data_IF_265039628611
#
_entry.id   IF_265039628611
#
_cell.length_a   1.000
_cell.length_b   1.000
_cell.length_c   1.000
_cell.angle_alpha   90.00
_cell.angle_beta   90.00
_cell.angle_gamma   90.00
#
_symmetry.space_group_name_H-M   'P 1'
#
loop_
_entity.id
_entity.type
_entity.pdbx_description
1 polymer ?
#
# COMPACT_ATOMS: atom_id res chain seq x y z
N UNK A 1 -0.65 -21.34 16.02
CA UNK A 1 -1.94 -21.18 14.71
C UNK A 1 -1.71 -19.77 14.35
N UNK A 2 -2.61 -18.70 14.98
CA UNK A 2 -2.56 -17.64 14.96
C UNK A 2 -1.15 -17.03 14.53
N UNK A 3 0.00 -17.22 14.51
CA UNK A 3 0.99 -16.41 14.54
C UNK A 3 1.05 -16.64 12.77
N UNK A 4 0.67 -17.56 12.86
CA UNK A 4 0.90 -18.36 10.85
C UNK A 4 0.64 -17.85 9.99
N UNK A 5 -0.86 -17.65 10.64
CA UNK A 5 -1.86 -16.85 9.26
C UNK A 5 -1.36 -15.44 9.54
N UNK A 6 -1.31 -14.65 10.74
CA UNK A 6 -1.06 -13.54 10.68
C UNK A 6 0.14 -13.28 9.43
N UNK A 7 1.64 -14.25 9.84
CA UNK A 7 3.04 -13.84 8.55
C UNK A 7 2.16 -14.20 7.29
N UNK A 8 1.51 -15.55 7.06
CA UNK A 8 0.74 -15.83 6.17
C UNK A 8 0.06 -14.38 5.25
N UNK A 9 -0.68 -13.72 5.71
CA UNK A 9 -1.92 -12.47 5.56
C UNK A 9 -0.61 -11.66 5.13
N UNK A 10 0.25 -11.23 5.43
CA UNK A 10 1.39 -9.74 5.66
C UNK A 10 2.19 -10.54 4.08
N UNK A 11 2.03 -11.96 4.19
CA UNK A 11 2.84 -12.35 2.61
C UNK A 11 2.16 -12.04 1.65
N UNK A 12 0.64 -12.66 1.81
CA UNK A 12 -0.08 -12.08 0.73
C UNK A 12 -0.77 -11.18 0.25
N UNK A 13 -0.83 -10.23 1.34
CA UNK A 13 -1.27 -8.85 1.05
C UNK A 13 0.07 -8.08 0.83
N UNK A 14 0.81 -8.08 1.07
CA UNK A 14 1.83 -7.42 0.54
C UNK A 14 2.44 -7.67 -0.97
N UNK A 15 2.33 -8.88 -0.87
CA UNK A 15 2.37 -9.71 -2.56
C UNK A 15 1.79 -9.15 -3.72
N UNK A 16 0.34 -9.04 -3.00
CA UNK A 16 -0.73 -8.74 -4.30
C UNK A 16 -0.44 -6.83 -4.17
N UNK A 17 -0.15 -6.55 -3.40
CA UNK A 17 0.01 -4.62 -3.71
C UNK A 17 1.04 -4.26 -4.28
N UNK A 18 2.16 -4.80 -4.06
CA UNK A 18 4.13 -4.86 -4.84
C UNK A 18 3.49 -5.30 -6.19
N UNK A 19 2.75 -6.55 -6.44
CA UNK A 19 2.08 -6.75 -7.79
C UNK A 19 1.63 -6.00 -8.40
N UNK A 20 0.22 -5.33 -7.78
CA UNK A 20 -0.49 -4.32 -8.13
C UNK A 20 0.62 -3.22 -8.85
N UNK A 21 1.61 -2.38 -7.71
CA UNK A 21 2.17 -1.47 -8.07
C UNK A 21 3.20 -1.83 -9.46
N UNK A 22 3.69 -3.06 -9.63
CA UNK A 22 4.51 -3.53 -10.46
C UNK A 22 3.54 -3.24 -11.97
N UNK A 23 2.75 -3.95 -12.06
CA UNK A 23 1.79 -3.97 -13.40
C UNK A 23 1.35 -2.47 -13.64
N UNK A 24 0.12 -1.84 -12.05
CA UNK A 24 -0.89 -0.93 -12.37
C UNK A 24 -0.47 0.27 -12.24
N UNK A 25 0.57 0.02 -11.27
CA UNK A 25 1.27 1.50 -10.98
C UNK A 25 2.38 2.14 -12.34
N UNK A 26 2.69 0.98 -13.27
CA UNK A 26 3.60 1.52 -14.01
C UNK A 26 2.76 1.69 -15.16
N UNK A 27 1.49 0.96 -16.11
CA UNK A 27 0.47 1.15 -16.39
C UNK A 27 -0.10 2.13 -16.01
N UNK A 28 -0.29 3.01 -15.40
CA UNK A 28 -0.87 4.25 -14.83
C UNK A 28 -0.08 5.54 -15.48
N UNK A 29 1.35 4.85 -15.05
CA UNK A 29 2.16 5.86 -15.37
C UNK A 29 2.63 6.32 -16.54
N UNK A 30 2.98 5.24 -17.21
CA UNK A 30 2.89 5.60 -18.70
C UNK A 30 1.75 5.94 -19.39
N UNK A 31 0.56 6.13 -18.96
CA UNK A 31 -0.74 6.85 -19.46
C UNK A 31 -0.81 8.41 -18.68
N UNK A 32 0.16 8.37 -18.22
CA UNK A 32 0.75 9.78 -16.83
C UNK A 32 -0.54 10.76 -16.56
N UNK A 33 -0.96 9.89 -15.90
CA UNK A 33 -2.26 9.45 -14.93
C UNK A 33 -1.51 9.66 -13.54
N UNK A 34 -2.18 10.23 -12.14
CA UNK A 34 -1.63 10.15 -10.97
C UNK A 34 -1.26 9.51 -10.28
N UNK A 35 -0.38 7.73 -10.94
CA UNK A 35 -0.11 6.72 -10.23
C UNK A 35 -0.11 6.75 -8.90
N UNK A 36 0.53 7.24 -8.09
CA UNK A 36 0.76 7.44 -6.80
C UNK A 36 -0.40 7.60 -6.18
N UNK A 37 -1.56 8.71 -6.43
CA UNK A 37 -2.15 8.97 -5.91
C UNK A 37 -3.54 7.84 -5.67
N UNK A 38 -3.60 7.06 -6.39
CA UNK A 38 -4.55 6.21 -7.46
C UNK A 38 -4.19 5.25 -6.69
N UNK A 39 -3.27 4.51 -6.68
CA UNK A 39 -2.50 3.44 -5.94
C UNK A 39 -2.74 3.52 -4.29
N UNK A 40 -2.04 4.35 -3.78
CA UNK A 40 -2.22 4.91 -2.32
C UNK A 40 -3.74 4.42 -2.62
N UNK A 41 -4.65 5.12 -3.12
CA UNK A 41 -6.25 5.60 -2.54
C UNK A 41 -6.75 4.36 -2.86
N UNK A 42 -6.61 3.85 -3.70
CA UNK A 42 -7.23 2.28 -4.05
C UNK A 42 -6.78 1.12 -3.24
N UNK A 43 -5.66 0.92 -3.53
CA UNK A 43 -4.83 -0.26 -3.37
C UNK A 43 -4.38 -0.34 -1.90
N UNK A 44 -3.43 0.56 -1.83
CA UNK A 44 -2.87 0.85 -0.18
C UNK A 44 -3.89 0.50 0.82
N UNK A 45 -4.67 1.78 0.37
CA UNK A 45 -5.62 1.54 1.51
C UNK A 45 -6.75 0.56 1.42
N UNK A 46 -7.10 0.60 0.32
CA UNK A 46 -8.19 -0.83 0.18
C UNK A 46 -7.74 -2.28 0.85
N UNK A 47 -6.20 -2.45 0.57
CA UNK A 47 -5.95 -3.70 1.25
C UNK A 47 -5.34 -3.69 2.95
N UNK A 48 -5.08 -2.66 3.02
CA UNK A 48 -4.63 -2.56 4.62
C UNK A 48 -6.00 -2.11 5.87
N UNK A 49 -6.72 -1.45 5.19
CA UNK A 49 -8.22 -1.62 5.96
C UNK A 49 -8.82 -2.89 6.11
N UNK A 50 -8.66 -3.93 4.57
CA UNK A 50 -9.05 -5.15 4.52
C UNK A 50 -8.42 -5.78 5.39
N UNK A 51 -6.49 -5.73 5.44
CA UNK A 51 -6.04 -6.38 6.46
C UNK A 51 -6.95 -6.11 7.85
N UNK A 52 -6.37 -4.93 7.97
CA UNK A 52 -6.79 -4.44 9.95
C UNK A 52 -8.07 -5.01 10.20
N UNK A 53 -8.98 -4.94 8.99
CA UNK A 53 -10.58 -5.15 9.81
C UNK A 53 -10.81 -6.45 10.18
N UNK A 54 -9.71 -7.37 9.03
CA UNK A 54 -9.66 -9.47 9.44
C UNK A 54 -8.47 -9.64 10.47
N UNK A 55 -7.85 -8.97 10.22
CA UNK A 55 -6.68 -9.59 11.52
C UNK A 55 -6.59 -8.84 12.54
N UNK A 56 -6.69 -7.35 13.03
CA UNK A 56 -6.75 -6.42 13.83
C UNK A 56 -5.47 -6.94 14.66
N UNK A 57 -4.60 -6.76 13.99
CA UNK A 57 -3.21 -6.50 14.99
C UNK A 57 -2.39 -5.34 14.33
N UNK A 58 -1.50 -5.13 15.33
CA UNK A 58 -0.66 -4.17 14.77
C UNK A 58 0.59 -4.45 14.77
N UNK A 59 1.33 -3.87 13.42
CA UNK A 59 2.48 -4.38 12.94
C UNK A 59 2.45 -4.74 11.30
N UNK A 60 0.56 -5.40 11.48
CA UNK A 60 0.22 -5.82 10.18
C UNK A 60 0.98 -5.39 8.77
N UNK A 61 0.50 -3.69 9.10
CA UNK A 61 0.54 -3.17 7.61
C UNK A 61 1.51 -2.25 7.41
N UNK A 62 2.60 -2.57 8.41
CA UNK A 62 3.84 -2.29 8.41
C UNK A 62 4.71 -3.19 7.71
N UNK A 63 4.22 -4.53 8.16
CA UNK A 63 4.59 -5.52 7.35
C UNK A 63 4.30 -6.10 5.97
N UNK A 64 3.00 -5.75 6.00
CA UNK A 64 2.18 -5.51 4.32
C UNK A 64 3.31 -4.70 3.41
N UNK A 65 3.43 -3.32 3.80
CA UNK A 65 4.35 -2.45 3.71
C UNK A 65 5.79 -3.16 2.96
N UNK A 66 6.53 -3.76 3.75
CA UNK A 66 7.79 -4.26 3.83
C UNK A 66 7.73 -4.81 2.82
N UNK A 67 7.13 -5.83 2.25
CA UNK A 67 6.95 -7.05 1.50
C UNK A 67 6.50 -5.93 0.27
N UNK A 68 5.57 -5.55 -0.05
CA UNK A 68 5.10 -4.50 -0.99
C UNK A 68 6.42 -4.10 -1.62
N UNK A 69 6.54 -3.28 -0.85
CA UNK A 69 7.75 -2.43 -1.11
C UNK A 69 9.36 -3.38 -1.47
N UNK A 70 9.73 -4.36 -0.92
CA UNK A 70 10.50 -5.41 -1.22
C UNK A 70 10.38 -5.91 -2.50
N UNK A 71 9.21 -6.32 -3.19
CA UNK A 71 8.57 -7.16 -3.95
C UNK A 71 8.65 -5.41 -5.26
N UNK A 72 8.49 -4.51 -5.49
CA UNK A 72 8.73 -3.32 -6.16
C UNK A 72 10.53 -3.30 -6.24
N UNK A 73 10.95 -3.34 -5.35
CA UNK A 73 12.55 -3.00 -5.71
C UNK A 73 12.92 -4.16 -6.67
N UNK A 74 12.35 -5.12 -6.67
CA UNK A 74 12.48 -6.16 -7.74
C UNK A 74 12.20 -6.41 -9.31
N UNK A 75 11.51 -5.18 -9.55
CA UNK A 75 11.13 -5.33 -11.01
C UNK A 75 11.31 -3.35 -11.23
N UNK A 76 11.90 -3.94 -12.69
CA UNK A 76 12.22 -2.77 -13.74
C UNK A 76 11.38 -2.21 -14.33
N UNK A 77 9.98 -2.79 -14.25
CA UNK A 77 9.17 -1.52 -15.37
C UNK A 77 8.95 0.01 -14.76
N UNK A 78 9.92 0.56 -15.40
CA UNK A 78 10.16 2.08 -15.83
C UNK A 78 10.21 2.84 -14.39
N UNK A 79 10.88 3.88 -14.45
CA UNK A 79 11.58 4.67 -13.84
C UNK A 79 12.23 4.61 -12.54
N UNK A 80 11.86 5.64 -11.24
CA UNK A 80 12.77 4.94 -9.83
C UNK A 80 11.99 4.47 -9.39
N UNK A 81 12.77 2.94 -9.06
CA UNK A 81 12.51 2.06 -8.43
C UNK A 81 12.08 2.13 -6.97
N UNK A 82 13.69 2.78 -6.60
CA UNK A 82 13.78 3.09 -4.92
C UNK A 82 12.81 3.93 -4.52
N UNK A 83 12.51 4.94 -5.22
CA UNK A 83 11.53 6.37 -4.75
C UNK A 83 9.97 5.44 -4.56
N UNK A 84 9.40 4.64 -5.72
CA UNK A 84 8.09 4.32 -5.04
C UNK A 84 8.50 2.76 -4.06
N UNK A 85 8.98 2.28 -3.95
CA UNK A 85 9.64 1.29 -2.90
C UNK A 85 9.88 1.52 -1.12
N UNK A 86 10.32 3.11 -1.26
CA UNK A 86 10.57 3.73 -0.26
C UNK A 86 8.98 3.98 0.54
N UNK A 87 7.93 4.87 -1.06
CA UNK A 87 6.84 5.41 -0.42
C UNK A 87 6.20 4.34 0.15
N UNK A 88 6.01 2.63 -0.75
CA UNK A 88 5.15 1.97 -0.50
C UNK A 88 5.30 1.21 0.95
N UNK A 89 7.05 1.32 1.63
CA UNK A 89 7.38 0.99 3.00
C UNK A 89 6.60 2.13 3.53
N UNK A 90 6.73 3.02 3.79
CA UNK A 90 6.88 4.05 4.41
C UNK A 90 4.96 4.61 4.57
N UNK A 91 4.41 4.38 3.30
CA UNK A 91 2.61 4.08 2.92
C UNK A 91 2.35 3.00 4.20
N UNK A 92 3.14 1.95 4.35
CA UNK A 92 2.30 0.62 5.12
C UNK A 92 2.48 0.93 6.53
N UNK A 93 3.44 1.41 7.26
CA UNK A 93 3.67 2.31 8.22
C UNK A 93 3.25 3.21 8.75
N UNK A 94 3.11 3.94 7.92
CA UNK A 94 2.13 5.42 8.44
C UNK A 94 0.72 4.92 9.00
N UNK A 95 0.21 4.23 7.80
CA UNK A 95 -1.11 3.29 7.98
C UNK A 95 -1.08 2.75 9.64
N UNK A 96 -0.28 2.18 9.50
CA UNK A 96 -0.39 1.17 11.15
C UNK A 96 -0.15 2.18 12.28
N UNK A 97 0.39 3.31 12.05
CA UNK A 97 0.72 4.09 12.97
C UNK A 97 -0.56 5.06 13.66
N UNK A 98 -1.37 5.38 12.26
CA UNK A 98 -2.05 6.09 11.95
C UNK A 98 -3.53 5.41 12.91
N UNK A 99 -3.80 4.29 12.31
CA UNK A 99 -4.95 3.15 12.54
C UNK A 99 -5.07 2.71 14.23
N UNK A 100 -3.58 2.46 13.89
CA UNK A 100 -3.19 2.18 16.10
C UNK A 100 -3.74 3.14 16.78
N UNK A 101 -3.26 4.29 16.44
CA UNK A 101 -4.12 5.76 17.12
C UNK A 101 -5.04 5.83 17.14
N UNK A 102 -5.81 5.51 16.05
CA UNK A 102 -7.37 5.61 16.40
C UNK A 102 -7.73 4.78 16.90
N UNK A 103 -8.39 5.23 18.11
CA UNK A 103 -9.24 4.39 19.11
C UNK A 103 -10.26 3.69 18.99
N UNK A 104 -10.66 3.23 18.06
CA UNK A 104 -11.63 2.50 17.27
C UNK A 104 -11.81 1.39 17.45
N UNK A 105 -13.31 0.93 17.80
CA UNK A 105 -13.87 -0.53 18.62
C UNK A 105 -14.30 -0.69 17.05
N UNK A 106 -13.44 -1.85 15.92
CA UNK A 106 -13.45 -1.97 15.17
C UNK A 106 -14.67 -3.44 15.13
N UNK A 107 -14.80 -3.72 16.29
CA UNK A 107 -15.98 -4.40 16.84
C UNK A 107 -17.67 -3.83 16.16
N UNK A 108 -17.84 -2.88 16.60
CA UNK A 108 -18.90 -1.97 16.20
C UNK A 108 -18.97 -1.91 14.99
N UNK A 109 -20.70 -2.01 14.43
CA UNK A 109 -20.71 -1.56 13.03
C UNK A 109 -20.44 -0.02 12.95
N UNK A 110 -19.73 0.95 12.28
CA UNK A 110 -19.17 2.05 12.06
C UNK A 110 -20.70 2.33 10.86
N UNK A 111 -20.86 4.21 11.29
CA UNK A 111 -21.82 4.87 10.38
C UNK A 111 -21.06 4.90 9.39
N UNK A 112 -21.48 5.38 8.13
CA UNK A 112 -20.88 5.69 6.42
C UNK A 112 -20.00 7.10 6.63
N UNK A 113 -20.85 8.08 7.75
CA UNK A 113 -19.73 9.24 8.26
C UNK A 113 -19.01 8.95 8.61
N UNK A 114 -18.51 7.97 10.07
CA UNK A 114 -17.34 7.47 9.97
C UNK A 114 -16.09 6.97 9.18
N UNK A 115 -16.93 5.93 8.81
CA UNK A 115 -16.41 4.97 7.43
C UNK A 115 -15.28 5.94 6.49
N UNK A 116 -16.12 7.05 6.04
CA UNK A 116 -15.47 8.14 5.29
C UNK A 116 -14.35 8.69 5.25
N UNK A 117 -15.07 9.40 6.85
CA UNK A 117 -13.73 10.15 7.73
C UNK A 117 -12.05 9.70 8.05
N UNK A 118 -12.46 8.38 7.81
CA UNK A 118 -11.68 7.81 8.32
C UNK A 118 -10.68 7.29 6.81
N UNK A 119 -11.72 7.32 5.78
CA UNK A 119 -10.87 6.69 4.21
C UNK A 119 -10.02 8.15 3.71
N UNK A 120 -11.19 9.35 4.29
CA UNK A 120 -10.21 10.81 4.04
C UNK A 120 -8.64 10.92 4.36
N UNK A 121 -9.09 10.77 5.93
CA UNK A 121 -7.85 11.01 7.02
C UNK A 121 -7.10 10.17 6.82
N UNK A 122 -6.90 8.84 6.59
CA UNK A 122 -5.71 7.73 6.32
C UNK A 122 -5.17 7.70 4.97
N UNK A 123 -6.09 7.86 4.12
CA UNK A 123 -5.66 8.25 2.64
C UNK A 123 -4.96 9.43 2.15
N UNK A 124 -5.40 10.31 2.89
CA UNK A 124 -4.71 11.47 2.83
C UNK A 124 -3.32 11.53 3.68
N UNK A 125 -3.24 11.56 4.99
CA UNK A 125 -2.21 11.03 5.87
C UNK A 125 -1.10 10.12 5.01
N UNK A 126 -1.56 9.07 4.79
CA UNK A 126 -0.46 8.07 4.12
C UNK A 126 0.27 8.49 3.07
N UNK A 127 -0.89 9.07 2.14
CA UNK A 127 0.18 9.43 0.40
C UNK A 127 0.82 10.94 0.56
N UNK A 128 0.40 11.39 1.59
CA UNK A 128 0.94 13.30 1.44
C UNK A 128 2.48 12.70 2.89
N UNK A 129 1.87 11.61 4.02
CA UNK A 129 3.59 11.14 4.47
C UNK A 129 4.71 10.38 4.17
N UNK A 130 4.33 9.24 2.95
CA UNK A 130 4.49 8.51 2.32
C UNK A 130 5.62 9.15 1.34
N UNK A 131 5.11 10.10 0.53
CA UNK A 131 5.59 10.95 -0.58
C UNK A 131 6.99 11.87 0.18
N UNK A 132 6.41 12.72 1.60
CA UNK A 132 7.35 13.32 2.28
C UNK A 132 8.45 12.25 2.25
N UNK A 133 8.48 11.05 3.12
CA UNK A 133 9.28 10.29 3.69
C UNK A 133 10.39 9.92 2.43
N UNK A 134 9.87 10.02 1.15
CA UNK A 134 9.79 9.57 -0.54
C UNK A 134 11.00 10.80 -0.78
N UNK A 135 11.06 12.01 -0.76
CA UNK A 135 11.15 12.91 -1.18
C UNK A 135 12.92 13.52 0.10
N UNK A 136 12.84 13.10 1.11
CA UNK A 136 13.97 12.75 2.32
C UNK A 136 14.61 12.29 2.14
N UNK A 137 14.13 10.34 2.23
CA UNK A 137 15.46 9.42 1.54
C UNK A 137 15.64 9.26 0.13
N UNK A 138 15.08 9.28 -0.48
CA UNK A 138 15.54 8.89 -2.28
C UNK A 138 16.94 9.70 -2.12
N UNK A 139 17.17 10.74 -1.88
CA UNK A 139 18.24 11.50 -2.03
C UNK A 139 19.40 10.96 -1.38
N UNK A 140 18.84 10.33 0.05
CA UNK A 140 20.06 10.30 0.60
C UNK A 140 20.45 8.44 0.55
N UNK A 141 19.46 7.62 0.31
CA UNK A 141 20.20 6.47 -0.76
C UNK A 141 20.41 6.73 -2.30
N UNK A 142 20.18 7.82 -3.00
CA UNK A 142 21.01 7.99 -4.29
C UNK A 142 22.17 8.45 -3.98
N UNK A 143 22.81 9.22 -3.54
CA UNK A 143 23.64 10.34 -2.72
C UNK A 143 23.43 11.36 -3.38
N UNK A 144 23.03 11.69 -4.09
CA UNK A 144 21.97 13.19 -4.71
C UNK A 144 22.49 14.48 -3.42
N UNK A 145 22.21 14.10 -2.27
CA UNK A 145 22.60 15.01 -1.23
C UNK A 145 20.85 15.58 -1.49
N UNK A 146 20.57 15.53 0.36
CA UNK A 146 19.38 16.20 0.29
C UNK A 146 19.21 17.69 0.62
N UNK A 147 18.61 18.67 -0.37
CA UNK A 147 18.12 19.97 -0.25
C UNK A 147 17.04 20.23 0.22
N UNK A 148 16.58 20.94 1.06
CA UNK A 148 15.50 21.34 2.17
C UNK A 148 14.71 22.26 0.76
N UNK A 149 15.04 23.26 0.31
CA UNK A 149 14.45 23.68 -0.79
C UNK A 149 13.72 23.04 -1.80
N UNK A 150 14.30 21.94 -2.03
CA UNK A 150 13.22 21.42 -3.22
C UNK A 150 11.66 20.39 -2.55
N UNK A 151 12.27 20.08 -1.30
CA UNK A 151 11.11 20.13 -0.71
C UNK A 151 9.92 20.94 -0.45
N UNK A 152 10.45 21.86 -0.01
CA UNK A 152 9.58 23.13 0.12
C UNK A 152 8.72 23.67 -1.13
N UNK A 153 9.58 23.29 -2.52
CA UNK A 153 8.63 23.57 -3.75
C UNK A 153 7.49 22.79 -3.86
N UNK A 154 7.90 21.23 -3.74
CA UNK A 154 6.86 20.65 -3.98
C UNK A 154 5.97 20.33 -2.96
N UNK A 155 6.05 20.91 -1.77
CA UNK A 155 4.69 20.59 -0.44
C UNK A 155 3.36 21.16 -1.63
N UNK A 156 3.03 22.00 -2.09
CA UNK A 156 1.96 22.50 -2.86
C UNK A 156 1.52 21.19 -3.73
N UNK A 157 2.49 20.74 -4.09
CA UNK A 157 1.61 20.00 -5.14
C UNK A 157 1.18 18.42 -4.54
N UNK A 158 2.40 17.80 -3.17
CA UNK A 158 2.46 16.64 -2.44
C UNK A 158 0.32 16.95 -1.89
N UNK A 159 0.43 18.54 -1.41
CA UNK A 159 -0.67 18.37 -0.53
C UNK A 159 -2.21 18.63 -1.17
N UNK A 160 -1.93 19.26 -2.46
CA UNK A 160 -2.75 19.04 -3.43
C UNK A 160 -3.14 17.35 -3.84
N UNK A 161 -2.25 16.98 -4.65
CA UNK A 161 -2.20 15.31 -5.02
C UNK A 161 -2.82 14.74 -3.64
N UNK A 162 -2.49 14.75 -2.64
CA UNK A 162 -3.05 14.06 -0.97
C UNK A 162 -4.49 14.11 -1.16
N UNK A 163 -5.30 15.46 -1.37
CA UNK A 163 -6.49 15.57 -1.65
C UNK A 163 -7.49 14.60 -2.92
N UNK A 164 -6.62 14.66 -3.62
CA UNK A 164 -7.48 13.08 -4.48
C UNK A 164 -7.14 11.76 -4.14
N UNK A 165 -5.93 11.46 -3.06
CA UNK A 165 -6.00 10.29 -2.38
C UNK A 165 -7.22 9.94 -1.85
N UNK A 166 -7.16 11.47 -0.83
CA UNK A 166 -7.77 10.92 0.06
C UNK A 166 -9.81 11.13 -0.42
N UNK A 167 -10.15 12.32 -1.88
CA UNK A 167 -11.36 11.56 -2.30
C UNK A 167 -11.55 10.42 -2.45
N UNK A 168 -10.76 9.45 -3.30
CA UNK A 168 -10.65 8.10 -3.29
C UNK A 168 -10.81 7.06 -1.62
N UNK A 169 -10.12 7.77 -0.85
CA UNK A 169 -10.35 6.85 0.57
C UNK A 169 -11.89 7.18 0.96
N UNK A 170 -12.79 8.23 0.53
CA UNK A 170 -14.03 8.49 0.94
C UNK A 170 -14.70 7.16 0.50
N UNK A 171 -14.36 6.69 -0.65
CA UNK A 171 -14.94 5.87 -1.62
C UNK A 171 -14.51 4.12 -0.85
N UNK A 172 -13.16 4.25 -1.16
CA UNK A 172 -12.59 2.86 -0.94
C UNK A 172 -12.50 1.96 0.38
N UNK A 173 -12.72 2.68 1.77
CA UNK A 173 -12.97 2.37 2.69
C UNK A 173 -14.45 1.65 3.48
N UNK A 174 -15.41 2.41 3.17
CA UNK A 174 -17.08 2.16 2.79
C UNK A 174 -17.01 1.06 2.06
N UNK A 175 -16.17 0.98 0.96
CA UNK A 175 -16.19 -0.44 0.02
C UNK A 175 -15.62 -1.52 0.31
N UNK A 176 -14.59 -1.13 1.25
CA UNK A 176 -14.39 -2.66 1.96
C UNK A 176 -15.02 -3.14 3.02
N UNK A 177 -15.93 -2.30 4.01
CA UNK A 177 -16.12 -2.26 5.04
C UNK A 177 -17.48 -3.40 4.25
N UNK A 178 -18.04 -2.92 3.10
CA UNK A 178 -19.26 -3.31 2.54
C UNK A 178 -18.64 -4.95 2.11
N UNK A 179 -17.95 -5.03 1.70
CA UNK A 179 -17.70 -5.87 1.04
C UNK A 179 -16.81 -7.41 1.97
N UNK A 180 -16.67 -6.77 3.16
CA UNK A 180 -16.28 -7.79 4.34
C UNK A 180 -17.61 -8.31 5.01
N UNK A 181 -19.28 -7.69 4.79
CA UNK A 181 -19.81 -8.22 4.96
C UNK A 181 -20.30 -9.53 4.32
N UNK A 182 -19.76 -9.50 3.26
CA UNK A 182 -20.08 -10.90 2.61
C UNK A 182 -19.06 -11.88 2.86
N UNK A 183 -19.03 -12.22 4.07
CA UNK A 183 -18.64 -13.31 4.63
C UNK A 183 -17.68 -14.08 3.79
N UNK A 184 -16.52 -14.08 2.93
CA UNK A 184 -15.37 -14.70 2.38
C UNK A 184 -14.92 -15.43 3.36
N UNK A 185 -15.84 -16.81 4.11
CA UNK A 185 -14.89 -17.32 5.04
C UNK A 185 -14.51 -18.80 4.24
N UNK A 186 -13.00 -18.37 3.63
CA UNK A 186 -12.34 -19.38 3.32
C UNK A 186 -11.90 -20.39 3.96
N UNK A 187 -12.29 -21.49 3.76
CA UNK A 187 -11.75 -22.97 4.67
C UNK A 187 -10.35 -23.31 4.88
N UNK A 188 -10.20 -23.00 6.06
CA UNK A 188 -8.45 -23.09 6.70
C UNK A 188 -7.33 -23.89 5.63
N UNK A 189 -7.90 -25.02 5.42
CA UNK A 189 -7.69 -25.85 4.52
C UNK A 189 -6.93 -24.93 3.27
N UNK A 190 -7.99 -24.65 2.67
CA UNK A 190 -7.44 -23.95 1.21
C UNK A 190 -6.79 -22.34 1.86
N UNK A 191 -7.20 -22.08 2.70
CA UNK A 191 -6.19 -20.74 3.13
C UNK A 191 -5.20 -20.75 2.69
N UNK A 192 -3.74 -21.28 3.65
CA UNK A 192 -2.58 -21.68 3.42
C UNK A 192 -1.92 -22.00 1.86
N UNK A 193 -2.76 -23.31 1.02
CA UNK A 193 -2.08 -23.39 0.01
C UNK A 193 -2.22 -22.20 -1.10
N UNK A 194 -3.72 -21.76 -1.08
CA UNK A 194 -3.82 -20.25 -1.61
C UNK A 194 -3.07 -19.23 -1.53
N UNK A 195 -2.86 -19.11 -0.49
CA UNK A 195 -1.76 -17.99 0.28
C UNK A 195 -0.54 -18.05 -0.82
N UNK A 196 0.44 -19.36 0.16
CA UNK A 196 1.45 -19.58 -0.99
C UNK A 196 1.30 -19.42 -2.41
N UNK A 197 0.27 -19.89 -3.11
CA UNK A 197 0.06 -20.26 -4.43
C UNK A 197 0.28 -18.89 -5.23
N UNK A 198 -0.60 -18.02 -4.36
CA UNK A 198 -1.21 -16.63 -5.19
C UNK A 198 0.41 -15.68 -5.09
N UNK A 199 0.84 -15.50 -3.63
CA UNK A 199 2.03 -15.31 -3.28
C UNK A 199 3.44 -15.23 -4.49
N UNK A 200 3.38 -16.55 -3.84
CA UNK A 200 4.58 -17.30 -5.49
C UNK A 200 4.34 -16.62 -6.77
N UNK A 201 3.41 -17.02 -7.07
CA UNK A 201 2.94 -16.44 -8.57
C UNK A 201 3.13 -14.49 -8.81
N UNK A 202 2.64 -13.89 -7.60
CA UNK A 202 3.33 -12.63 -7.73
C UNK A 202 4.18 -12.29 -7.60
N UNK A 203 5.24 -13.10 -7.20
CA UNK A 203 6.89 -13.11 -6.98
C UNK A 203 7.46 -13.56 -8.66
N UNK A 204 7.27 -14.85 -8.61
CA UNK A 204 7.57 -15.13 -10.25
C UNK A 204 7.87 -14.10 -11.14
N UNK A 205 6.19 -14.02 -10.94
CA UNK A 205 5.93 -13.49 -12.23
C UNK A 205 6.69 -12.01 -12.55
N UNK A 206 6.99 -11.06 -11.07
CA UNK A 206 7.70 -10.00 -11.10
C UNK A 206 9.01 -10.27 -11.56
N UNK A 207 9.76 -11.77 -10.91
CA UNK A 207 10.91 -11.80 -10.95
C UNK A 207 11.24 -12.06 -12.56
N UNK A 208 10.46 -12.85 -12.98
CA UNK A 208 10.87 -13.67 -14.22
C UNK A 208 10.66 -12.53 -15.21
N UNK A 209 9.72 -11.41 -15.29
CA UNK A 209 9.54 -10.55 -16.35
C UNK A 209 11.18 -9.40 -15.74
N UNK A 210 11.63 -9.15 -14.90
CA UNK A 210 13.34 -8.73 -14.57
C UNK A 210 14.33 -9.05 -15.22
N UNK A 211 14.51 -10.70 -15.11
CA UNK A 211 15.05 -11.16 -16.00
C UNK A 211 14.97 -11.11 -17.26
N UNK A 212 13.96 -11.24 -17.97
CA UNK A 212 14.01 -11.41 -19.77
C UNK A 212 14.14 -9.65 -19.81
N UNK A 213 13.76 -8.47 -19.18
CA UNK A 213 13.76 -7.24 -19.31
C UNK A 213 15.57 -6.65 -19.46
N UNK A 214 16.28 -7.50 -18.35
CA UNK A 214 17.60 -7.29 -18.18
C UNK A 214 18.59 -7.82 -19.37
N UNK A 215 18.46 -9.07 -19.76
CA UNK A 215 18.78 -9.67 -21.11
C UNK A 215 18.20 -9.89 -22.35
N UNK A 216 17.93 -8.72 -22.48
CA UNK A 216 17.33 -8.00 -23.42
C UNK A 216 18.12 -6.41 -24.11
#
# INVERSE_FOLDING_TARGET
>A
MKNMKFIAGIIVFGSLWGFAECIIGSLLRDANLPAGALMTGIFAIGLMTLSRTTFRQPGMQAGIGLVAGALRLFNPFGGCFICSAIAIMAEGLLFDLIWTGFSLDLKKTQTLAIQASLGITSAYLVYVGGYIVTQILTPVFSSAGFYLENLIVFIPQILASGLFAALIGVVTVPMVFTLKKLDFALQDRLYYPITIGVSALCWVIVITNTILIVWL
#
